data_IF_550103082925
#
_entry.id   IF_550103082925
#
_cell.length_a   1.000
_cell.length_b   1.000
_cell.length_c   1.000
_cell.angle_alpha   90.00
_cell.angle_beta   90.00
_cell.angle_gamma   90.00
#
_symmetry.space_group_name_H-M   'P 1'
#
loop_
_entity.id
_entity.type
_entity.pdbx_description
1 polymer ?
#
# COMPACT_ATOMS: atom_id res chain seq x y z
N UNK A 1 -6.83 -62.27 36.99
CA UNK A 1 -6.01 -61.36 36.79
C UNK A 1 -6.62 -60.77 35.61
N UNK A 2 -6.98 -59.25 35.51
CA UNK A 2 -7.91 -58.33 34.65
C UNK A 2 -6.42 -58.02 33.45
N UNK A 3 -6.82 -58.35 32.49
CA UNK A 3 -6.12 -57.42 31.07
C UNK A 3 -5.81 -56.34 31.07
N UNK A 4 -5.04 -55.43 31.32
CA UNK A 4 -4.91 -53.66 31.02
C UNK A 4 -5.59 -53.78 29.59
N UNK A 5 -6.40 -52.60 29.58
CA UNK A 5 -7.10 -52.14 28.47
C UNK A 5 -6.59 -51.31 27.94
N UNK A 6 -5.38 -51.47 26.96
CA UNK A 6 -4.90 -50.52 25.84
C UNK A 6 -5.70 -49.43 25.20
N UNK A 7 -5.50 -48.31 25.31
CA UNK A 7 -6.10 -47.21 24.23
C UNK A 7 -5.75 -47.24 23.23
N UNK A 8 -6.12 -47.83 21.79
CA UNK A 8 -5.50 -47.63 20.58
C UNK A 8 -5.32 -46.04 20.57
N UNK A 9 -4.47 -44.84 20.25
CA UNK A 9 -4.47 -44.07 19.54
C UNK A 9 -4.18 -44.15 17.95
N UNK A 10 -5.84 -43.89 17.01
CA UNK A 10 -5.54 -43.81 15.65
C UNK A 10 -4.67 -42.77 15.84
N UNK A 11 -3.44 -42.33 15.27
CA UNK A 11 -3.34 -41.74 14.73
C UNK A 11 -2.92 -41.30 12.98
N UNK A 12 -4.31 -40.62 12.84
CA UNK A 12 -4.59 -39.90 11.64
C UNK A 12 -3.80 -38.71 10.84
N UNK A 13 -2.52 -39.04 10.02
CA UNK A 13 -2.09 -37.78 9.75
C UNK A 13 -2.60 -37.26 8.61
N UNK A 14 -3.15 -35.92 8.11
CA UNK A 14 -3.79 -35.53 7.07
C UNK A 14 -1.99 -35.07 6.29
N UNK A 15 -2.32 -35.06 4.87
CA UNK A 15 -0.96 -33.72 4.32
C UNK A 15 -1.46 -33.09 3.62
N UNK A 16 -0.54 -31.85 4.20
CA UNK A 16 -1.53 -30.29 3.67
C UNK A 16 -1.24 -30.21 1.88
N UNK A 17 -2.42 -30.31 1.49
CA UNK A 17 -2.17 -29.64 -0.34
C UNK A 17 -1.40 -28.16 -1.08
N UNK A 18 -1.48 -27.57 0.28
CA UNK A 18 -0.41 -26.70 -0.29
C UNK A 18 0.19 -26.06 1.00
N UNK A 19 1.75 -25.86 1.19
CA UNK A 19 2.61 -25.28 2.29
C UNK A 19 3.07 -23.72 1.49
N UNK A 20 2.42 -22.66 2.65
CA UNK A 20 3.40 -21.50 2.04
C UNK A 20 4.20 -21.25 2.69
N UNK A 21 5.75 -20.73 2.28
CA UNK A 21 7.10 -20.20 3.17
C UNK A 21 7.28 -18.78 3.17
N UNK A 22 6.46 -18.16 3.91
CA UNK A 22 6.18 -16.61 3.54
C UNK A 22 7.97 -16.37 4.34
N UNK A 23 8.31 -15.19 3.83
CA UNK A 23 9.87 -14.67 4.31
C UNK A 23 9.76 -13.09 4.40
N UNK A 24 10.17 -13.00 4.99
CA UNK A 24 10.59 -11.30 5.05
C UNK A 24 12.02 -10.92 4.31
N UNK A 25 11.55 -10.23 3.49
CA UNK A 25 12.81 -10.23 2.22
C UNK A 25 13.43 -9.05 2.33
N UNK A 26 13.02 -7.97 3.25
CA UNK A 26 14.07 -6.75 3.97
C UNK A 26 14.98 -7.01 4.80
N UNK A 27 14.52 -8.16 5.76
CA UNK A 27 14.98 -8.61 7.11
C UNK A 27 16.25 -9.85 6.42
N UNK A 28 16.32 -10.26 5.57
CA UNK A 28 16.50 -11.08 5.00
C UNK A 28 17.63 -10.83 4.03
N UNK A 29 17.57 -9.67 3.56
CA UNK A 29 18.70 -9.15 2.49
C UNK A 29 19.40 -8.19 2.99
N UNK A 30 19.10 -7.84 4.52
CA UNK A 30 19.63 -7.25 5.86
C UNK A 30 20.61 -8.44 6.58
N UNK A 31 20.25 -9.35 6.57
CA UNK A 31 20.78 -10.47 7.31
C UNK A 31 20.57 -10.41 9.00
N UNK A 32 19.38 -9.53 9.02
CA UNK A 32 18.95 -9.64 10.43
C UNK A 32 18.55 -10.37 11.66
N UNK A 33 18.24 -11.27 11.26
CA UNK A 33 17.33 -12.31 11.81
C UNK A 33 17.54 -13.93 11.06
N UNK A 34 18.81 -14.05 10.38
CA UNK A 34 19.48 -15.04 9.84
C UNK A 34 18.74 -15.20 8.35
N UNK A 35 19.25 -16.52 7.86
CA UNK A 35 19.01 -17.34 6.00
C UNK A 35 17.44 -16.65 6.07
N UNK A 36 16.31 -17.06 6.41
CA UNK A 36 15.22 -17.47 6.19
C UNK A 36 14.38 -16.36 7.31
N UNK A 37 14.03 -15.04 7.52
CA UNK A 37 13.37 -14.29 8.50
C UNK A 37 11.95 -14.62 8.17
N UNK A 38 10.85 -15.04 9.56
CA UNK A 38 9.71 -15.41 9.37
C UNK A 38 9.05 -14.15 9.36
N UNK A 39 7.80 -13.88 8.59
CA UNK A 39 7.21 -12.74 8.59
C UNK A 39 6.28 -12.45 9.70
N UNK A 40 6.05 -11.28 9.88
CA UNK A 40 5.38 -11.16 11.18
C UNK A 40 3.87 -10.85 10.70
N UNK A 41 3.03 -10.76 11.78
CA UNK A 41 1.41 -10.63 11.87
C UNK A 41 0.82 -11.91 11.30
N UNK A 42 -1.01 -11.22 10.80
CA UNK A 42 -1.65 -12.54 10.81
C UNK A 42 -1.96 -12.20 8.63
N UNK A 43 -1.56 -13.43 8.31
CA UNK A 43 -1.69 -13.36 6.88
C UNK A 43 -3.39 -14.60 6.50
N UNK A 44 -3.57 -13.61 5.25
CA UNK A 44 -5.00 -13.92 5.16
C UNK A 44 -4.70 -14.23 3.23
N UNK A 45 -4.88 -15.56 3.10
CA UNK A 45 -4.85 -16.21 1.86
C UNK A 45 -6.50 -16.41 1.19
N UNK A 46 -6.62 -15.48 -0.32
CA UNK A 46 -7.78 -15.63 -0.91
C UNK A 46 -7.86 -16.50 -2.24
N UNK A 47 -8.30 -17.00 -2.72
CA UNK A 47 -8.46 -17.50 -4.01
C UNK A 47 -9.42 -16.28 -4.92
N UNK A 48 -8.57 -15.70 -5.83
CA UNK A 48 -9.46 -14.80 -6.72
C UNK A 48 -9.47 -14.95 -7.94
N UNK A 49 -9.38 -15.86 -8.02
CA UNK A 49 -9.19 -16.29 -10.08
C UNK A 49 -9.07 -17.70 -9.89
N UNK A 50 -9.30 -18.70 -11.04
CA UNK A 50 -9.01 -19.44 -11.73
C UNK A 50 -8.32 -19.66 -13.12
N UNK A 51 -7.41 -19.81 -13.49
CA UNK A 51 -6.29 -20.32 -14.56
C UNK A 51 -6.64 -21.25 -15.11
N UNK A 52 -6.71 -21.53 -16.24
CA UNK A 52 -6.93 -22.61 -17.43
C UNK A 52 -6.54 -22.02 -18.24
N UNK A 53 -5.44 -22.70 -19.62
CA UNK A 53 -4.90 -22.05 -20.45
C UNK A 53 -4.13 -20.78 -20.46
N UNK A 54 -3.64 -20.44 -19.95
CA UNK A 54 -3.24 -18.93 -19.64
C UNK A 54 -4.76 -17.86 -19.46
N UNK A 55 -5.76 -18.74 -19.22
CA UNK A 55 -7.27 -17.19 -19.20
C UNK A 55 -7.34 -17.69 -18.11
N UNK A 56 -7.34 -16.39 -17.49
CA UNK A 56 -8.17 -15.90 -15.76
C UNK A 56 -9.38 -16.07 -16.00
N UNK A 57 -10.13 -16.88 -15.07
CA UNK A 57 -11.73 -16.28 -15.00
C UNK A 57 -11.82 -15.95 -13.72
N UNK A 58 -12.25 -14.96 -13.71
CA UNK A 58 -11.91 -14.59 -11.69
C UNK A 58 -13.55 -15.11 -10.98
N UNK A 59 -13.36 -15.23 -9.75
CA UNK A 59 -14.25 -15.61 -8.51
C UNK A 59 -15.37 -14.70 -8.85
N UNK A 60 -16.31 -14.96 -9.03
CA UNK A 60 -17.53 -14.06 -8.62
C UNK A 60 -17.09 -13.22 -6.82
N UNK A 61 -17.39 -14.02 -5.66
CA UNK A 61 -16.41 -13.53 -4.81
C UNK A 61 -15.12 -14.19 -3.89
N UNK A 62 -13.98 -13.80 -3.69
CA UNK A 62 -13.00 -14.42 -3.28
C UNK A 62 -13.23 -15.27 -1.69
N UNK A 63 -12.45 -16.78 -2.40
CA UNK A 63 -12.52 -17.88 -1.63
C UNK A 63 -11.22 -17.30 -0.40
N UNK A 64 -11.56 -17.38 1.25
CA UNK A 64 -10.36 -17.50 1.73
C UNK A 64 -9.89 -18.45 1.93
N UNK A 65 -8.88 -19.08 2.51
CA UNK A 65 -8.14 -20.23 2.67
C UNK A 65 -7.85 -20.55 3.70
N UNK A 66 -8.43 -21.72 4.40
CA UNK A 66 -8.50 -21.75 5.57
C UNK A 66 -6.88 -22.78 6.24
N UNK A 67 -6.25 -21.80 6.30
CA UNK A 67 -4.76 -22.17 6.98
C UNK A 67 -4.25 -22.48 8.57
N UNK A 68 -3.57 -23.41 8.94
CA UNK A 68 -3.17 -23.71 10.07
C UNK A 68 -1.58 -23.54 10.39
N UNK A 69 -1.07 -22.69 10.69
CA UNK A 69 0.52 -22.08 10.56
C UNK A 69 1.15 -23.44 11.99
N UNK A 70 2.15 -24.17 11.01
CA UNK A 70 3.12 -25.06 12.23
C UNK A 70 4.26 -24.25 12.85
N UNK A 71 4.74 -25.04 13.93
CA UNK A 71 5.69 -24.68 15.14
C UNK A 71 7.20 -24.17 13.78
N UNK A 72 7.84 -24.73 13.01
CA UNK A 72 8.35 -24.15 12.00
C UNK A 72 8.09 -22.94 11.43
N UNK A 73 6.88 -22.09 11.27
CA UNK A 73 6.30 -20.68 10.67
C UNK A 73 6.00 -20.85 9.54
N UNK A 74 5.71 -22.03 8.99
CA UNK A 74 5.09 -22.31 7.60
C UNK A 74 3.19 -22.19 7.73
N UNK A 75 2.29 -22.34 6.50
CA UNK A 75 1.33 -22.11 6.49
C UNK A 75 0.58 -23.17 5.87
N UNK A 76 -0.04 -24.06 6.09
CA UNK A 76 -0.70 -25.11 5.57
C UNK A 76 -2.35 -24.70 5.33
N UNK A 77 -2.31 -25.76 4.14
CA UNK A 77 -3.71 -25.21 3.53
C UNK A 77 -4.01 -26.79 3.27
N UNK A 78 -5.37 -27.26 3.54
CA UNK A 78 -5.83 -28.62 4.21
C UNK A 78 -6.72 -28.65 2.62
N UNK A 79 -7.14 -28.03 1.68
CA UNK A 79 -8.43 -28.27 0.61
C UNK A 79 -9.03 -27.34 1.20
N UNK A 80 -9.14 -26.81 1.98
CA UNK A 80 -10.65 -25.33 2.81
C UNK A 80 -10.21 -24.53 2.85
N UNK A 81 -11.69 -23.77 2.23
CA UNK A 81 -11.65 -22.65 2.10
C UNK A 81 -13.66 -21.95 3.07
N UNK A 82 -13.31 -20.88 3.14
CA UNK A 82 -14.68 -19.95 3.20
C UNK A 82 -14.76 -19.22 2.31
N UNK A 83 -16.21 -19.15 2.07
CA UNK A 83 -16.47 -17.84 1.30
C UNK A 83 -17.35 -16.99 2.42
N UNK A 84 -18.24 -15.91 1.79
CA UNK A 84 -18.97 -14.61 1.96
C UNK A 84 -19.79 -15.48 3.52
N UNK A 85 -20.41 -16.46 3.20
CA UNK A 85 -21.18 -16.62 4.22
C UNK A 85 -20.78 -17.83 5.41
N UNK A 86 -19.75 -17.66 5.41
CA UNK A 86 -18.52 -17.89 6.45
C UNK A 86 -18.57 -19.98 7.22
N UNK A 87 -19.31 -20.94 6.27
CA UNK A 87 -19.46 -21.68 5.75
C UNK A 87 -18.26 -22.37 5.36
N UNK A 88 -17.08 -23.55 6.09
CA UNK A 88 -16.00 -24.10 5.57
C UNK A 88 -16.47 -25.33 4.88
N UNK A 89 -16.11 -25.33 3.76
CA UNK A 89 -16.17 -26.50 2.43
C UNK A 89 -14.85 -26.90 2.29
N UNK A 90 -14.80 -28.04 1.47
CA UNK A 90 -13.55 -28.45 0.84
C UNK A 90 -13.43 -27.89 -0.58
N UNK A 91 -12.43 -27.35 -0.87
CA UNK A 91 -12.07 -26.89 -2.43
C UNK A 91 -11.64 -27.29 -3.42
N UNK A 92 -12.96 -28.08 -4.33
CA UNK A 92 -12.57 -28.98 -5.47
C UNK A 92 -13.03 -29.12 -6.58
N UNK A 93 -12.47 -28.23 -7.23
CA UNK A 93 -12.43 -27.47 -8.63
C UNK A 93 -11.84 -28.65 -9.51
N UNK A 94 -13.51 -29.05 -10.43
CA UNK A 94 -12.94 -30.30 -11.09
C UNK A 94 -12.95 -29.45 -12.82
N UNK A 95 -12.06 -29.45 -13.78
CA UNK A 95 -10.92 -30.39 -13.29
C UNK A 95 -9.96 -29.32 -12.45
N UNK A 96 -8.87 -29.58 -12.00
CA UNK A 96 -8.29 -28.59 -11.14
C UNK A 96 -7.41 -27.69 -11.55
N UNK A 97 -7.98 -26.39 -11.96
CA UNK A 97 -7.37 -25.34 -13.07
C UNK A 97 -6.65 -24.65 -11.98
N UNK A 98 -5.33 -24.21 -12.66
CA UNK A 98 -4.51 -23.27 -11.58
C UNK A 98 -5.42 -22.00 -10.64
N UNK A 99 -4.98 -21.73 -9.29
CA UNK A 99 -5.64 -20.70 -8.61
C UNK A 99 -4.54 -19.89 -8.71
N UNK A 100 -5.22 -18.36 -8.76
CA UNK A 100 -5.11 -17.39 -8.38
C UNK A 100 -4.89 -17.40 -7.10
N UNK A 101 -3.86 -16.84 -6.43
CA UNK A 101 -3.92 -16.74 -4.79
C UNK A 101 -3.45 -15.21 -4.38
N UNK A 102 -3.84 -14.51 -3.66
CA UNK A 102 -3.90 -13.17 -3.32
C UNK A 102 -3.39 -13.70 -1.76
N UNK A 103 -2.16 -13.03 -1.42
CA UNK A 103 -1.55 -12.80 0.15
C UNK A 103 -1.98 -11.86 0.65
N UNK A 104 -2.18 -11.63 1.73
CA UNK A 104 -2.45 -10.00 2.33
C UNK A 104 -2.26 -10.56 3.38
N UNK A 105 -1.36 -9.23 4.28
CA UNK A 105 -0.82 -8.76 5.25
C UNK A 105 -1.23 -7.41 5.90
N UNK A 106 -0.98 -7.06 6.95
CA UNK A 106 -1.02 -5.79 7.11
C UNK A 106 0.60 -5.05 7.17
N UNK A 107 1.37 -5.77 7.33
CA UNK A 107 2.88 -5.35 7.39
C UNK A 107 3.50 -5.30 5.91
N UNK A 108 3.43 -6.53 5.15
CA UNK A 108 3.95 -6.33 3.78
C UNK A 108 2.81 -5.82 2.66
N UNK A 109 3.66 -6.01 1.61
CA UNK A 109 2.74 -5.93 0.07
C UNK A 109 1.95 -6.96 0.16
N UNK A 110 0.77 -6.47 -0.89
CA UNK A 110 0.07 -7.20 -0.98
C UNK A 110 0.53 -8.34 -2.48
N UNK A 111 1.30 -9.45 -2.10
CA UNK A 111 1.32 -10.36 -3.23
C UNK A 111 0.08 -11.30 -4.14
N UNK A 112 0.28 -11.06 -5.40
CA UNK A 112 -0.38 -12.13 -6.34
C UNK A 112 0.03 -13.28 -7.05
N UNK A 113 -0.08 -14.47 -7.09
CA UNK A 113 0.81 -15.65 -7.69
C UNK A 113 -0.34 -16.27 -7.96
N UNK A 114 0.27 -16.92 -9.29
CA UNK A 114 -0.31 -18.47 -9.67
C UNK A 114 0.07 -19.44 -9.24
N UNK A 115 -0.66 -20.71 -8.60
CA UNK A 115 -0.78 -21.40 -8.04
C UNK A 115 -1.01 -22.79 -9.34
N UNK A 116 0.27 -23.07 -10.09
CA UNK A 116 -0.19 -24.32 -11.25
C UNK A 116 -0.65 -25.54 -11.32
N UNK A 117 -0.11 -26.19 -10.23
CA UNK A 117 -0.57 -27.41 -9.89
C UNK A 117 -0.61 -27.14 -8.08
N UNK A 118 -1.69 -27.78 -7.50
CA UNK A 118 -1.65 -27.97 -6.15
C UNK A 118 -0.32 -28.83 -5.71
N UNK A 119 1.07 -28.51 -5.09
CA UNK A 119 2.64 -29.01 -4.87
C UNK A 119 2.35 -29.76 -4.52
N UNK A 120 3.11 -31.03 -4.80
CA UNK A 120 3.33 -31.56 -3.33
C UNK A 120 3.75 -31.15 -2.43
N UNK A 121 2.95 -31.74 -1.66
CA UNK A 121 3.49 -31.38 0.06
C UNK A 121 4.68 -31.04 0.52
N UNK A 122 5.32 -31.48 -0.30
CA UNK A 122 7.07 -31.60 0.29
C UNK A 122 7.81 -30.65 -0.47
N UNK A 123 7.02 -29.75 -1.16
CA UNK A 123 7.99 -28.33 -1.37
C UNK A 123 6.85 -26.98 -1.66
N UNK A 124 7.12 -26.49 -0.61
CA UNK A 124 6.60 -25.45 0.26
C UNK A 124 7.08 -24.28 -1.01
N UNK A 125 5.82 -23.44 -1.38
CA UNK A 125 5.80 -22.46 -2.00
C UNK A 125 6.22 -20.98 -1.47
N UNK A 126 7.52 -20.83 -1.92
CA UNK A 126 8.49 -19.60 -1.09
C UNK A 126 7.57 -18.02 -1.64
N UNK A 127 7.05 -17.75 -1.13
CA UNK A 127 7.01 -15.66 -1.37
C UNK A 127 8.16 -15.18 -0.15
N UNK A 128 8.89 -14.07 -0.94
CA UNK A 128 9.80 -13.02 -0.34
C UNK A 128 8.71 -11.67 -0.07
N UNK A 129 8.09 -11.76 0.77
CA UNK A 129 7.03 -10.59 0.58
C UNK A 129 8.27 -9.35 1.04
N UNK A 130 7.75 -8.33 0.39
CA UNK A 130 8.45 -6.50 0.41
C UNK A 130 7.66 -6.10 1.62
N UNK A 131 8.25 -4.79 2.12
CA UNK A 131 7.85 -3.83 3.28
C UNK A 131 6.58 -3.07 2.32
N UNK A 132 5.13 -3.47 3.40
CA UNK A 132 4.29 -2.14 3.45
C UNK A 132 4.49 -1.63 4.51
N UNK A 133 3.49 -0.51 4.21
CA UNK A 133 3.59 1.15 4.79
C UNK A 133 3.95 1.14 6.31
N UNK A 134 2.69 -0.20 6.95
CA UNK A 134 2.34 -0.38 7.91
C UNK A 134 3.60 -1.27 8.69
N UNK A 135 5.04 -1.51 8.12
CA UNK A 135 6.07 -2.29 8.62
C UNK A 135 6.80 -1.61 9.35
N UNK A 136 7.00 -2.49 10.52
CA UNK A 136 8.15 -1.30 11.37
C UNK A 136 9.57 -1.76 11.01
N UNK A 137 9.72 -0.55 10.34
CA UNK A 137 11.37 -0.58 10.14
C UNK A 137 12.19 -0.39 11.62
N UNK A 138 13.16 -1.27 11.78
CA UNK A 138 14.10 -0.56 12.70
C UNK A 138 14.38 0.71 12.69
N UNK A 139 14.76 1.04 13.86
CA UNK A 139 15.30 2.65 14.02
C UNK A 139 16.98 2.61 13.79
N UNK A 140 17.07 1.88 14.81
CA UNK A 140 18.76 1.82 14.32
C UNK A 140 19.38 0.10 13.60
N UNK A 141 20.45 -0.02 13.22
CA UNK A 141 20.56 -0.63 12.11
C UNK A 141 21.53 -1.11 13.09
N UNK A 142 22.08 -2.87 12.57
CA UNK A 142 23.17 -3.49 13.26
C UNK A 142 24.58 -3.39 12.31
N UNK A 143 24.96 -2.27 11.45
CA UNK A 143 25.81 -2.04 10.71
C UNK A 143 26.76 -0.79 10.85
N UNK A 144 28.05 -1.31 11.48
CA UNK A 144 28.94 -0.14 11.90
C UNK A 144 28.92 1.25 11.30
N UNK A 145 28.49 2.41 11.64
CA UNK A 145 28.35 3.81 11.30
C UNK A 145 27.35 4.49 10.21
N UNK A 146 26.42 3.63 10.24
CA UNK A 146 24.92 3.79 9.92
C UNK A 146 23.87 4.39 10.50
N UNK A 147 22.66 4.63 10.79
CA UNK A 147 22.00 5.65 11.37
C UNK A 147 20.78 5.24 11.05
N UNK A 148 20.50 4.25 10.92
CA UNK A 148 19.17 3.34 10.32
C UNK A 148 18.95 2.52 8.85
N UNK A 149 17.53 2.39 8.78
CA UNK A 149 17.69 2.32 7.18
C UNK A 149 17.04 3.38 6.55
N UNK A 150 17.83 3.95 5.10
CA UNK A 150 17.16 4.67 3.86
C UNK A 150 16.05 4.10 3.70
N UNK A 151 14.86 5.22 3.89
CA UNK A 151 13.30 5.24 3.26
C UNK A 151 13.12 6.19 2.54
N UNK A 152 12.19 6.22 1.39
CA UNK A 152 11.69 7.05 1.07
C UNK A 152 9.73 6.76 1.10
N UNK A 153 9.41 7.44 1.85
CA UNK A 153 7.92 7.50 2.36
C UNK A 153 7.06 8.74 1.36
N UNK A 154 5.78 8.15 0.70
CA UNK A 154 4.61 9.29 0.45
C UNK A 154 3.19 8.68 0.37
N UNK A 155 2.30 9.46 0.44
CA UNK A 155 1.01 9.51 -0.10
C UNK A 155 0.89 9.96 -1.21
N UNK A 156 -0.14 8.94 -2.09
CA UNK A 156 -1.05 9.48 -3.24
C UNK A 156 -2.48 9.55 -3.21
N UNK A 157 -2.68 10.80 -3.33
CA UNK A 157 -4.41 11.15 -3.44
C UNK A 157 -4.96 11.92 -4.29
N UNK A 158 -6.16 11.34 -4.92
CA UNK A 158 -7.02 12.47 -5.35
C UNK A 158 -7.49 13.94 -4.80
N UNK A 159 -8.17 14.48 -6.02
CA UNK A 159 -8.29 16.02 -4.98
C UNK A 159 -8.99 15.64 -4.19
N UNK A 160 -9.82 15.30 -3.64
CA UNK A 160 -10.90 14.85 -2.75
C UNK A 160 -9.92 14.37 -1.17
N UNK A 161 -8.62 13.63 -1.62
CA UNK A 161 -8.20 13.45 -0.50
C UNK A 161 -8.38 12.01 -0.02
N UNK A 162 -9.20 11.19 -1.12
CA UNK A 162 -8.97 9.85 -0.97
C UNK A 162 -8.07 9.12 -1.39
N UNK A 163 -7.40 7.91 -1.22
CA UNK A 163 -6.03 6.88 -1.71
C UNK A 163 -6.21 6.85 -3.00
N UNK A 164 -5.05 6.79 -3.48
CA UNK A 164 -5.20 6.30 -4.98
C UNK A 164 -4.19 5.05 -4.54
N UNK A 165 -5.30 3.43 -5.05
CA UNK A 165 -4.93 2.87 -4.82
C UNK A 165 -4.54 1.86 -5.88
N UNK A 166 -2.97 1.24 -5.98
CA UNK A 166 -2.44 0.34 -6.61
C UNK A 166 -1.71 0.97 -8.22
N UNK A 167 -1.12 2.26 -7.42
CA UNK A 167 -0.48 2.77 -8.11
C UNK A 167 1.00 2.06 -8.05
N UNK A 168 1.71 1.94 -9.53
CA UNK A 168 3.33 1.59 -9.14
C UNK A 168 4.22 2.46 -8.90
N UNK A 169 4.76 2.79 -7.45
CA UNK A 169 6.19 4.03 -7.01
C UNK A 169 7.36 3.03 -7.53
N UNK A 170 8.34 3.63 -8.03
CA UNK A 170 9.61 3.43 -7.81
C UNK A 170 10.75 4.29 -8.25
N UNK A 171 11.97 4.69 -7.98
CA UNK A 171 12.51 6.22 -8.66
C UNK A 171 13.43 5.64 -9.32
N UNK A 172 13.78 6.34 -10.43
CA UNK A 172 14.08 6.08 -12.20
C UNK A 172 15.17 7.50 -12.25
N UNK A 173 16.50 7.23 -12.64
CA UNK A 173 17.22 5.57 -12.78
C UNK A 173 17.21 5.49 -11.20
N UNK A 174 17.83 3.94 -11.14
CA UNK A 174 17.77 3.83 -9.36
C UNK A 174 19.33 4.35 -8.81
N UNK A 175 18.75 4.91 -7.20
CA UNK A 175 20.01 5.38 -6.70
C UNK A 175 21.48 4.77 -7.19
N UNK A 176 22.40 5.42 -6.98
CA UNK A 176 24.06 4.51 -6.88
C UNK A 176 24.07 3.65 -5.73
N UNK A 177 24.38 2.28 -5.86
CA UNK A 177 25.08 1.20 -5.08
C UNK A 177 23.52 0.64 -4.81
N UNK A 178 22.33 1.26 -5.59
CA UNK A 178 20.97 0.29 -5.26
C UNK A 178 21.17 -1.15 -6.48
N UNK A 179 21.16 -1.83 -5.49
CA UNK A 179 21.27 -3.37 -6.86
C UNK A 179 19.97 -3.79 -7.25
N UNK A 180 19.99 -4.44 -8.63
CA UNK A 180 18.84 -4.56 -9.15
C UNK A 180 18.11 -6.02 -8.97
N UNK A 181 17.06 -6.08 -9.22
CA UNK A 181 15.90 -5.18 -8.86
C UNK A 181 15.81 -4.23 -8.37
N UNK A 182 15.50 -2.64 -8.69
CA UNK A 182 15.33 -1.65 -8.25
C UNK A 182 13.67 -1.97 -7.34
N UNK A 183 14.20 -0.98 -5.77
CA UNK A 183 12.34 -1.28 -5.35
C UNK A 183 11.02 -1.15 -6.07
N UNK A 184 10.33 -1.47 -6.11
CA UNK A 184 8.89 -1.05 -6.32
C UNK A 184 8.09 -1.21 -5.77
N UNK A 185 7.05 -0.55 -5.42
CA UNK A 185 5.65 -0.23 -4.22
C UNK A 185 4.71 -0.13 -5.25
N UNK A 186 3.46 -0.44 -4.83
CA UNK A 186 2.19 -0.75 -4.61
C UNK A 186 1.44 -0.05 -3.88
N UNK A 187 0.93 1.37 -4.05
CA UNK A 187 0.30 2.20 -3.32
C UNK A 187 -1.25 1.34 -2.76
N UNK A 188 -1.49 1.32 -1.46
CA UNK A 188 -1.78 0.48 -0.51
C UNK A 188 -3.57 1.32 -0.93
N UNK A 189 -4.82 0.78 0.02
CA UNK A 189 -6.25 1.38 -0.38
C UNK A 189 -5.84 2.77 0.42
N UNK A 190 -5.16 3.14 1.25
CA UNK A 190 -5.61 4.81 1.81
C UNK A 190 -4.24 5.57 0.76
N UNK A 191 -3.33 5.12 -0.06
CA UNK A 191 -2.42 5.73 -0.85
C UNK A 191 -1.10 5.78 -0.82
N UNK A 192 -0.64 5.09 0.76
CA UNK A 192 0.44 4.93 1.22
C UNK A 192 1.63 4.35 0.79
N UNK A 193 2.85 4.76 0.84
CA UNK A 193 4.01 3.57 -0.07
C UNK A 193 4.99 3.81 0.81
N UNK A 194 5.71 3.05 0.85
CA UNK A 194 7.40 3.48 1.36
C UNK A 194 8.41 2.43 0.21
N UNK A 195 9.19 2.94 -0.18
CA UNK A 195 10.84 2.11 -0.55
C UNK A 195 11.35 2.10 0.17
N UNK A 196 11.94 0.73 0.56
CA UNK A 196 13.46 0.88 1.44
C UNK A 196 14.28 0.75 0.00
N UNK A 197 15.67 1.37 0.52
CA UNK A 197 16.48 0.87 -0.33
C UNK A 197 18.08 0.08 0.66
N UNK A 198 19.20 0.10 0.15
CA UNK A 198 20.09 -0.67 0.27
C UNK A 198 20.67 -0.16 1.48
N UNK A 199 21.64 -0.48 2.22
CA UNK A 199 22.67 0.83 3.50
C UNK A 199 23.58 1.33 2.73
N UNK A 200 24.07 0.56 1.77
CA UNK A 200 25.23 1.46 0.91
C UNK A 200 24.80 2.10 -0.16
N UNK A 201 23.41 2.74 -0.41
CA UNK A 201 22.57 3.48 -1.63
C UNK A 201 23.66 4.86 -1.00
N UNK A 202 23.86 5.63 -2.14
CA UNK A 202 23.80 6.49 -2.28
C UNK A 202 23.06 7.96 -2.09
N UNK A 203 23.70 9.13 -0.82
CA UNK A 203 22.36 10.00 -0.87
C UNK A 203 22.10 11.64 -1.88
N UNK A 204 20.90 11.36 -2.54
CA UNK A 204 20.39 11.52 -3.62
C UNK A 204 19.62 13.62 -3.54
N UNK A 205 20.22 14.22 -3.46
CA UNK A 205 19.28 15.55 -3.66
C UNK A 205 17.87 15.72 -4.88
N UNK A 206 18.18 15.07 -5.99
CA UNK A 206 17.37 15.18 -6.84
C UNK A 206 17.03 13.82 -7.25
N UNK A 207 16.86 12.98 -7.08
CA UNK A 207 16.16 11.87 -7.59
C UNK A 207 14.74 11.87 -8.17
N UNK A 208 14.24 11.31 -9.45
CA UNK A 208 13.21 11.02 -9.98
C UNK A 208 12.24 10.14 -9.76
N UNK A 209 11.55 10.37 -8.72
CA UNK A 209 9.85 9.21 -8.38
C UNK A 209 9.32 9.13 -9.78
N UNK A 210 8.80 7.88 -10.43
CA UNK A 210 8.02 7.26 -11.52
C UNK A 210 6.68 7.12 -10.63
N UNK A 211 5.72 7.20 -10.94
CA UNK A 211 4.56 6.82 -10.41
C UNK A 211 3.40 6.71 -11.65
N UNK A 212 3.08 5.38 -11.48
CA UNK A 212 2.21 4.73 -12.85
C UNK A 212 0.54 4.38 -12.21
N UNK A 213 -0.01 4.99 -12.18
CA UNK A 213 -1.27 4.72 -11.50
C UNK A 213 -2.02 3.86 -12.18
N UNK A 214 -2.96 3.05 -11.46
CA UNK A 214 -3.45 2.00 -12.41
C UNK A 214 -4.38 2.36 -13.83
N UNK A 215 -3.97 1.79 -15.15
CA UNK A 215 -4.60 2.45 -15.81
C UNK A 215 -4.56 4.03 -15.92
N UNK A 216 -3.70 4.77 -15.90
CA UNK A 216 -3.60 6.00 -15.99
C UNK A 216 -2.16 6.17 -17.25
N UNK A 217 -1.86 7.50 -17.00
CA UNK A 217 -0.41 7.86 -17.61
C UNK A 217 0.87 7.86 -16.48
N UNK A 218 1.75 7.53 -16.93
CA UNK A 218 3.22 7.94 -16.34
C UNK A 218 3.37 9.44 -15.61
N UNK A 219 3.73 9.66 -14.04
CA UNK A 219 3.66 10.68 -13.61
C UNK A 219 5.01 10.51 -13.26
N UNK A 220 6.36 11.92 -13.63
CA UNK A 220 7.49 11.60 -12.91
C UNK A 220 7.80 13.41 -12.13
N UNK A 221 7.67 13.04 -11.10
CA UNK A 221 7.93 13.82 -9.95
C UNK A 221 9.94 13.82 -9.56
N UNK A 222 9.85 15.26 -10.17
CA UNK A 222 11.45 15.72 -10.02
C UNK A 222 11.78 15.52 -8.24
N UNK A 223 13.18 16.30 -8.47
CA UNK A 223 13.86 16.76 -6.88
C UNK A 223 13.44 15.97 -6.03
N UNK A 224 13.43 15.12 -5.69
CA UNK A 224 12.64 14.35 -4.45
C UNK A 224 14.46 13.80 -3.99
N UNK A 225 14.54 13.96 -2.72
CA UNK A 225 15.48 13.90 -1.95
C UNK A 225 15.56 12.47 -0.78
N UNK A 226 16.72 11.62 -1.27
CA UNK A 226 16.89 10.41 -0.40
C UNK A 226 17.78 10.60 0.13
N UNK A 227 17.98 10.73 1.60
CA UNK A 227 19.29 10.63 1.97
C UNK A 227 19.38 9.22 3.26
N UNK A 228 20.74 8.57 2.65
CA UNK A 228 21.34 7.58 3.33
C UNK A 228 21.28 7.71 4.71
N UNK A 229 20.22 6.39 5.61
CA UNK A 229 20.51 5.79 6.72
C UNK A 229 19.20 6.75 7.36
N UNK A 230 18.29 7.82 6.87
CA UNK A 230 17.13 8.21 7.01
C UNK A 230 16.05 8.37 6.33
N UNK A 231 14.64 8.70 6.84
CA UNK A 231 13.34 9.03 6.08
C UNK A 231 13.01 9.97 5.43
N UNK A 232 13.12 10.04 3.94
CA UNK A 232 13.13 10.87 3.28
C UNK A 232 11.31 10.70 3.42
N UNK A 233 10.38 12.31 3.01
CA UNK A 233 9.05 11.83 2.63
C UNK A 233 8.94 12.99 1.52
N UNK A 234 8.34 12.24 1.01
CA UNK A 234 7.42 12.63 -0.66
C UNK A 234 5.75 12.97 -0.31
N UNK A 235 5.80 14.48 -0.17
CA UNK A 235 3.79 14.63 0.29
C UNK A 235 3.69 15.67 -1.21
N UNK A 236 2.63 15.29 -1.22
CA UNK A 236 1.85 16.25 -2.35
C UNK A 236 1.56 17.80 -1.52
N UNK A 237 1.30 18.67 -2.47
CA UNK A 237 0.71 19.82 -1.60
C UNK A 237 -0.63 19.62 -1.69
N UNK A 238 -1.13 20.41 -0.67
CA UNK A 238 -2.47 20.64 -0.65
C UNK A 238 -3.29 21.99 -0.20
N UNK A 239 -4.59 22.40 -0.50
CA UNK A 239 -4.87 23.68 0.49
C UNK A 239 -5.92 23.19 1.06
N UNK A 240 -5.97 23.95 2.64
CA UNK A 240 -7.04 23.32 3.48
C UNK A 240 -7.82 24.85 3.89
N UNK A 241 -8.81 24.36 4.39
CA UNK A 241 -10.17 25.72 4.84
C UNK A 241 -11.22 25.49 5.29
N UNK A 242 -12.31 26.59 5.47
CA UNK A 242 -13.09 26.45 5.56
C UNK A 242 -14.26 26.92 4.94
N UNK A 243 -15.79 26.96 5.32
CA UNK A 243 -16.67 27.86 4.73
C UNK A 243 -18.11 28.07 5.81
N UNK A 244 -18.58 29.33 5.92
CA UNK A 244 -18.90 29.32 7.22
C UNK A 244 -20.19 30.80 6.47
N UNK A 245 -21.15 31.02 7.52
CA UNK A 245 -22.23 31.75 7.20
C UNK A 245 -21.70 33.05 7.74
N UNK A 246 -22.18 34.24 7.74
CA UNK A 246 -21.46 35.44 8.83
C UNK A 246 -22.20 34.86 10.29
N UNK A 247 -23.22 34.05 10.41
CA UNK A 247 -23.44 34.01 11.61
C UNK A 247 -22.55 32.97 12.66
N UNK A 248 -21.99 32.22 11.73
CA UNK A 248 -20.37 31.24 12.08
C UNK A 248 -20.86 29.99 11.54
N UNK A 249 -22.27 29.83 11.30
CA UNK A 249 -22.49 28.17 11.12
C UNK A 249 -21.63 27.74 9.95
N UNK A 250 -21.79 26.48 9.71
CA UNK A 250 -20.60 25.94 8.68
C UNK A 250 -21.86 25.59 7.87
N UNK A 251 -21.20 26.32 6.14
CA UNK A 251 -21.99 25.78 5.15
C UNK A 251 -21.60 24.44 4.58
N UNK A 252 -22.13 23.27 4.27
CA UNK A 252 -21.77 22.43 3.40
C UNK A 252 -21.98 21.92 2.15
N UNK A 253 -21.24 21.29 1.23
CA UNK A 253 -21.24 20.85 -0.27
C UNK A 253 -21.32 22.22 -0.92
N UNK A 254 -20.08 23.29 -0.71
CA UNK A 254 -19.50 23.93 -1.51
C UNK A 254 -18.77 23.26 -2.31
N UNK A 255 -18.58 23.21 -3.60
CA UNK A 255 -17.08 23.62 -4.09
C UNK A 255 -16.14 24.26 -4.36
N UNK A 256 -15.04 23.81 -3.98
CA UNK A 256 -14.13 24.59 -4.03
C UNK A 256 -12.81 24.14 -5.24
N UNK A 257 -12.68 25.17 -5.70
CA UNK A 257 -11.50 25.28 -6.80
C UNK A 257 -10.38 25.75 -7.02
N UNK A 258 -9.23 25.85 -7.87
CA UNK A 258 -8.30 26.46 -7.71
C UNK A 258 -7.87 26.59 -8.90
N UNK A 259 -7.10 27.74 -9.66
CA UNK A 259 -6.75 28.23 -10.88
C UNK A 259 -5.46 27.31 -10.88
N UNK A 260 -4.40 27.01 -10.02
CA UNK A 260 -2.98 26.76 -9.99
C UNK A 260 -3.03 24.93 -10.63
N UNK A 261 -4.23 24.39 -10.53
CA UNK A 261 -4.37 23.07 -11.45
C UNK A 261 -6.11 23.09 -11.28
N UNK A 262 -5.90 23.90 -13.15
CA UNK A 262 -7.34 23.70 -13.61
C UNK A 262 -7.84 22.57 -13.74
N UNK A 263 -9.25 22.18 -13.76
CA UNK A 263 -10.44 20.60 -13.64
C UNK A 263 -10.37 20.34 -12.18
N UNK A 264 -9.66 20.33 -11.20
CA UNK A 264 -9.89 19.69 -9.68
C UNK A 264 -10.78 20.58 -9.29
N UNK A 265 -11.83 19.33 -7.98
CA UNK A 265 -12.44 20.21 -7.30
C UNK A 265 -12.77 19.51 -5.52
N UNK A 266 -12.98 19.94 -4.85
CA UNK A 266 -13.20 19.18 -3.61
C UNK A 266 -14.53 19.81 -2.93
N UNK A 267 -15.13 19.11 -2.42
CA UNK A 267 -16.64 19.54 -1.38
C UNK A 267 -16.41 19.35 0.03
N UNK A 268 -16.57 20.52 0.35
CA UNK A 268 -17.17 20.92 1.79
C UNK A 268 -17.89 19.48 2.75
N UNK A 269 -17.33 19.25 3.85
CA UNK A 269 -17.60 18.26 4.83
C UNK A 269 -18.99 19.48 5.60
N UNK A 270 -19.64 18.42 6.38
CA UNK A 270 -21.00 18.22 7.21
C UNK A 270 -20.54 20.21 8.25
N UNK A 271 -19.27 19.94 8.44
CA UNK A 271 -18.80 21.02 9.32
C UNK A 271 -18.10 22.25 8.44
N UNK A 272 -18.24 22.48 7.16
CA UNK A 272 -17.79 23.46 5.76
C UNK A 272 -16.28 22.88 5.99
N UNK A 273 -15.68 22.09 6.32
CA UNK A 273 -14.77 21.99 6.54
C UNK A 273 -13.77 21.72 5.20
N UNK A 274 -12.62 21.87 3.61
CA UNK A 274 -12.19 20.99 2.66
C UNK A 274 -10.94 21.22 2.92
N UNK A 275 -10.27 19.95 2.27
CA UNK A 275 -9.06 19.91 1.67
C UNK A 275 -9.07 19.47 0.28
N UNK A 276 -8.17 19.93 -0.12
CA UNK A 276 -7.98 20.18 -2.27
C UNK A 276 -6.34 19.61 -2.27
N UNK A 277 -6.43 18.25 -2.73
CA UNK A 277 -5.04 17.61 -3.20
C UNK A 277 -4.52 17.79 -3.81
N UNK A 278 -3.41 18.42 -4.23
CA UNK A 278 -3.43 18.79 -6.00
C UNK A 278 -2.57 17.53 -6.61
N UNK A 279 -1.93 17.90 -7.89
CA UNK A 279 -1.12 17.10 -8.48
C UNK A 279 0.32 16.95 -8.10
N UNK A 280 1.42 16.08 -8.01
CA UNK A 280 2.25 15.34 -6.85
C UNK A 280 3.21 16.35 -7.96
N UNK A 281 2.97 16.45 -9.07
CA UNK A 281 4.13 16.62 -9.77
C UNK A 281 4.35 18.22 -10.00
N UNK A 282 2.95 19.02 -9.71
CA UNK A 282 3.26 20.18 -10.11
C UNK A 282 3.96 21.71 -9.20
N UNK A 283 4.31 21.02 -8.04
CA UNK A 283 4.56 22.10 -6.89
C UNK A 283 5.87 21.65 -6.39
N UNK A 284 6.94 21.66 -7.78
CA UNK A 284 8.54 21.81 -7.13
C UNK A 284 8.80 22.42 -6.20
N UNK A 285 9.67 21.83 -5.08
CA UNK A 285 10.67 22.66 -4.46
C UNK A 285 10.92 23.93 -4.55
N UNK A 286 11.93 23.70 -5.72
CA UNK A 286 12.76 24.65 -6.21
C UNK A 286 12.03 26.18 -6.93
N UNK A 287 10.85 25.64 -7.33
CA UNK A 287 9.76 27.23 -7.78
C UNK A 287 9.47 27.63 -6.20
N UNK A 288 9.46 27.42 -5.05
CA UNK A 288 9.14 28.06 -4.19
C UNK A 288 7.70 27.98 -4.19
N UNK A 289 6.95 28.84 -2.90
CA UNK A 289 5.31 29.68 -3.17
C UNK A 289 5.12 29.99 -4.35
N UNK A 290 3.81 29.49 -4.63
CA UNK A 290 3.01 29.75 -6.03
C UNK A 290 2.17 30.67 -5.36
N UNK A 291 1.51 31.92 -6.01
CA UNK A 291 0.33 32.20 -5.85
C UNK A 291 -0.67 31.70 -6.22
N UNK A 292 -2.06 31.67 -6.35
CA UNK A 292 -3.08 30.54 -6.12
C UNK A 292 -4.35 31.53 -6.04
N UNK A 293 -5.63 31.60 -7.03
CA UNK A 293 -6.97 31.86 -6.67
C UNK A 293 -7.38 30.80 -6.61
N UNK A 294 -8.35 30.70 -4.92
CA UNK A 294 -9.51 29.68 -4.42
C UNK A 294 -10.93 30.11 -4.65
N UNK A 295 -11.23 29.29 -5.48
CA UNK A 295 -12.52 30.17 -5.40
C UNK A 295 -13.80 28.75 -4.90
N UNK A 296 -14.83 29.39 -3.79
CA UNK A 296 -15.50 28.67 -3.40
C UNK A 296 -17.21 28.95 -4.32
N UNK A 297 -17.49 27.68 -4.56
CA UNK A 297 -18.98 27.89 -4.76
C UNK A 297 -20.11 27.27 -4.20
N UNK A 298 -20.99 28.15 -3.57
CA UNK A 298 -21.97 26.96 -2.89
C UNK A 298 -23.13 26.67 -4.02
N UNK A 299 -24.17 25.42 -3.42
CA UNK A 299 -24.96 24.90 -3.91
C UNK A 299 -26.09 26.12 -4.72
N UNK A 300 -26.03 27.12 -3.92
CA UNK A 300 -27.22 28.53 -3.83
C UNK A 300 -26.75 29.74 -3.69
N UNK A 301 -26.42 30.74 -4.51
CA UNK A 301 -25.78 31.68 -4.60
C UNK A 301 -24.26 32.39 -5.07
N UNK A 302 -23.72 33.40 -5.35
CA UNK A 302 -22.52 33.73 -5.69
C UNK A 302 -21.40 32.99 -4.98
N UNK A 303 -20.40 32.96 -6.08
CA UNK A 303 -19.15 32.55 -5.67
C UNK A 303 -18.52 33.35 -5.00
N UNK A 304 -17.65 33.07 -3.99
CA UNK A 304 -16.15 34.04 -3.27
C UNK A 304 -15.12 33.25 -3.51
N UNK A 305 -14.19 34.47 -3.89
CA UNK A 305 -12.64 34.19 -4.21
C UNK A 305 -11.70 34.78 -3.54
N UNK A 306 -10.82 34.12 -2.70
CA UNK A 306 -9.51 34.27 -2.21
C UNK A 306 -8.45 34.02 -2.53
N UNK A 307 -7.44 35.05 -2.45
CA UNK A 307 -6.11 34.87 -2.92
C UNK A 307 -5.31 33.72 -2.07
N UNK A 308 -3.72 33.08 -2.03
CA UNK A 308 -3.44 32.26 -1.07
C UNK A 308 -2.03 32.01 -2.05
N UNK A 309 -1.42 31.42 -1.29
CA UNK A 309 0.38 30.89 -1.81
C UNK A 309 0.18 29.17 -1.60
N UNK A 310 0.04 28.37 -2.14
CA UNK A 310 0.58 26.91 -2.48
C UNK A 310 2.26 26.82 -2.44
N UNK A 311 2.02 26.45 -1.16
CA UNK A 311 3.75 25.81 -0.55
C UNK A 311 4.13 24.23 -0.90
N UNK A 312 4.74 24.54 -2.13
CA UNK A 312 5.17 22.97 -2.53
C UNK A 312 5.02 21.55 -1.23
N UNK A 313 4.43 20.88 -1.08
CA UNK A 313 4.69 19.49 -0.07
C UNK A 313 4.18 19.92 1.07
N UNK A 314 3.96 20.74 1.19
CA UNK A 314 2.71 21.44 2.21
C UNK A 314 1.49 21.51 2.03
N UNK A 315 0.87 21.49 3.23
CA UNK A 315 -0.77 21.83 3.47
C UNK A 315 -0.33 23.38 3.72
N UNK A 316 -1.14 24.14 2.86
CA UNK A 316 -1.14 25.56 2.70
C UNK A 316 -3.06 25.91 3.35
N UNK A 317 -2.83 26.69 4.48
CA UNK A 317 -3.96 27.26 5.16
C UNK A 317 -4.73 28.06 4.24
N UNK A 318 -5.93 28.24 3.70
CA UNK A 318 -6.80 29.06 3.55
C UNK A 318 -7.62 29.94 3.98
N UNK A 319 -8.09 31.03 4.35
CA UNK A 319 -8.70 32.11 5.31
C UNK A 319 -10.30 31.64 4.92
N UNK A 320 -11.06 31.69 5.52
CA UNK A 320 -12.60 31.02 5.34
C UNK A 320 -13.72 32.11 4.83
N UNK A 321 -14.12 31.61 4.32
CA UNK A 321 -14.77 32.15 3.22
C UNK A 321 -16.25 32.18 4.16
N UNK A 322 -16.59 32.97 4.00
CA UNK A 322 -17.91 34.17 4.66
C UNK A 322 -18.58 34.09 3.76
N UNK A 323 -20.01 33.65 3.70
CA UNK A 323 -20.86 33.26 2.58
C UNK A 323 -22.23 34.45 3.41
N UNK A 324 -23.12 35.46 3.08
CA UNK A 324 -24.11 36.03 3.54
C UNK A 324 -25.11 34.76 3.94
#
# INVERSE_FOLDING_TARGET
MTTPAYTVWERRTAAPSLVFDLVDRHARDRGIVGPNPRIRGRVRYRIMATEANHVRTGLLEPLNMVTVRNTAGYDLWFGLVTGREGFVRRYRPDPPPAIVVEIATERYQREETVIASLPRPDTPQRFALEPGWAYEFPTATSLPGSTGPTLLRGTLRNPGGTGIVSATVRVNPPPAHQPAPNPVYTTDATGNWVLPFADDVTTTAAAQVEILPAGGPLVVVPEVTITRGDTSALRQASLAGSTRRATGAAVPGVTVTTDVAPGISTLTDAEGRWELWLPIEQFLPTAGPQPAVVTATPPQGAALVLDSQVRPRATTRVDPFVFP
#
